data_IF_253424811290
#
_entry.id   IF_253424811290
#
_cell.length_a   1.000
_cell.length_b   1.000
_cell.length_c   1.000
_cell.angle_alpha   90.00
_cell.angle_beta   90.00
_cell.angle_gamma   90.00
#
_symmetry.space_group_name_H-M   'P 1'
#
loop_
_entity.id
_entity.type
_entity.pdbx_description
1 polymer ?
#
# COMPACT_ATOMS: atom_id res chain seq x y z
N UNK A 1 9.69 -34.14 -22.99
CA UNK A 1 9.77 -33.32 -22.86
C UNK A 1 8.57 -32.32 -22.61
N UNK A 2 8.58 -31.66 -21.73
CA UNK A 2 7.14 -30.70 -21.98
C UNK A 2 7.12 -29.67 -23.04
N UNK A 3 5.57 -29.55 -23.13
CA UNK A 3 5.67 -28.59 -24.41
C UNK A 3 4.87 -27.98 -24.34
N UNK A 4 4.98 -26.43 -24.95
CA UNK A 4 4.61 -25.32 -24.54
C UNK A 4 2.74 -25.00 -25.49
N UNK A 5 1.97 -25.93 -25.06
CA UNK A 5 0.45 -25.29 -25.31
C UNK A 5 -0.47 -24.13 -25.95
N UNK A 6 -0.91 -23.26 -27.02
CA UNK A 6 -1.78 -21.81 -27.18
C UNK A 6 -2.67 -22.51 -27.67
N UNK A 7 -3.73 -21.88 -26.81
CA UNK A 7 -5.51 -22.57 -27.22
C UNK A 7 -5.95 -21.09 -26.95
N UNK A 8 -6.98 -20.71 -28.19
CA UNK A 8 -7.29 -19.64 -28.46
C UNK A 8 -8.53 -20.19 -28.70
N UNK A 9 -9.77 -19.34 -28.42
CA UNK A 9 -11.37 -19.57 -28.60
C UNK A 9 -11.23 -19.02 -30.05
N UNK A 10 -12.08 -20.08 -30.42
CA UNK A 10 -12.63 -20.06 -32.55
C UNK A 10 -13.29 -18.95 -32.71
N UNK A 11 -14.54 -18.81 -31.56
CA UNK A 11 -15.33 -17.82 -31.58
C UNK A 11 -15.04 -16.72 -30.25
N UNK A 12 -14.88 -15.88 -30.12
CA UNK A 12 -14.63 -15.11 -28.83
C UNK A 12 -15.85 -14.54 -27.89
N UNK A 13 -16.78 -14.67 -28.14
CA UNK A 13 -17.81 -14.19 -27.43
C UNK A 13 -18.46 -15.65 -26.74
N UNK A 14 -17.80 -17.27 -27.56
CA UNK A 14 -18.08 -18.06 -26.88
C UNK A 14 -18.27 -18.12 -25.05
N UNK A 15 -19.29 -18.54 -24.74
CA UNK A 15 -19.17 -19.08 -22.82
C UNK A 15 -18.64 -20.12 -22.90
N UNK A 16 -18.41 -20.69 -21.72
CA UNK A 16 -17.25 -21.69 -20.90
C UNK A 16 -17.80 -22.97 -21.51
N UNK A 17 -19.63 -23.37 -21.10
CA UNK A 17 -20.17 -24.25 -22.09
C UNK A 17 -19.44 -25.00 -23.16
N UNK A 18 -19.80 -23.88 -24.15
CA UNK A 18 -19.45 -24.04 -25.49
C UNK A 18 -18.62 -23.69 -26.44
N UNK A 19 -16.95 -23.38 -25.88
CA UNK A 19 -16.15 -22.85 -26.22
C UNK A 19 -15.22 -24.05 -26.87
N UNK A 20 -15.15 -23.89 -28.41
CA UNK A 20 -14.34 -23.90 -29.08
C UNK A 20 -12.68 -23.88 -29.25
N UNK A 21 -11.99 -24.50 -28.93
CA UNK A 21 -10.82 -24.07 -28.98
C UNK A 21 -10.05 -24.71 -30.44
N UNK A 22 -9.01 -23.52 -30.70
CA UNK A 22 -7.96 -23.04 -31.62
C UNK A 22 -6.68 -23.56 -31.08
N UNK A 23 -5.74 -24.69 -31.23
CA UNK A 23 -4.39 -24.49 -31.11
C UNK A 23 -4.01 -24.26 -32.20
N UNK A 24 -2.49 -23.13 -31.01
CA UNK A 24 -1.45 -22.22 -32.53
C UNK A 24 -0.15 -23.08 -31.99
N UNK A 25 0.56 -22.67 -32.73
CA UNK A 25 2.33 -22.95 -32.69
C UNK A 25 2.52 -21.67 -31.42
N UNK A 26 3.85 -21.68 -31.39
CA UNK A 26 3.90 -20.39 -30.40
C UNK A 26 4.32 -19.68 -31.18
N UNK A 27 4.70 -18.92 -32.66
CA UNK A 27 5.17 -18.40 -33.48
C UNK A 27 4.07 -17.99 -33.92
N UNK A 28 2.91 -18.57 -34.35
CA UNK A 28 1.19 -17.97 -34.91
C UNK A 28 0.86 -17.36 -34.07
N UNK A 29 1.13 -17.86 -32.63
CA UNK A 29 0.34 -16.80 -30.95
C UNK A 29 0.97 -16.07 -30.88
N UNK A 30 2.37 -15.41 -31.11
CA UNK A 30 3.12 -14.37 -31.32
C UNK A 30 2.81 -13.68 -32.41
N UNK A 31 2.30 -13.99 -33.62
CA UNK A 31 2.00 -12.78 -34.37
C UNK A 31 0.32 -12.80 -34.09
N UNK A 32 -0.63 -13.55 -33.78
CA UNK A 32 -1.69 -13.33 -33.20
C UNK A 32 -1.62 -12.22 -32.04
N UNK A 33 -1.67 -12.27 -30.97
CA UNK A 33 -1.47 -11.34 -29.87
C UNK A 33 -1.02 -9.84 -30.72
N UNK A 34 -0.48 -9.77 -31.63
CA UNK A 34 0.26 -8.79 -32.03
C UNK A 34 -0.74 -8.09 -33.40
N UNK A 35 -1.47 -8.71 -33.39
CA UNK A 35 -2.43 -8.62 -34.85
C UNK A 35 -3.82 -7.69 -34.20
N UNK A 36 -4.45 -7.15 -35.03
CA UNK A 36 -5.77 -6.35 -34.15
C UNK A 36 -7.20 -7.38 -33.86
N UNK A 37 -6.77 -8.84 -34.52
CA UNK A 37 -7.78 -9.84 -34.03
C UNK A 37 -7.19 -10.43 -32.66
N UNK A 38 -6.02 -10.46 -32.23
CA UNK A 38 -5.74 -10.79 -30.98
C UNK A 38 -5.72 -9.41 -29.76
N UNK A 39 -6.32 -8.25 -30.63
CA UNK A 39 -6.06 -6.85 -29.41
C UNK A 39 -7.55 -7.46 -28.33
N UNK A 40 -7.32 -6.89 -27.38
CA UNK A 40 -8.26 -7.29 -26.52
C UNK A 40 -8.89 -8.60 -25.95
N UNK A 41 -7.46 -9.63 -26.24
CA UNK A 41 -7.55 -10.85 -25.97
C UNK A 41 -6.81 -11.32 -24.55
N UNK A 42 -7.15 -11.90 -23.69
CA UNK A 42 -6.37 -12.31 -22.07
C UNK A 42 -5.67 -13.45 -22.17
N UNK A 43 -4.76 -13.69 -21.63
CA UNK A 43 -4.70 -15.47 -21.56
C UNK A 43 -4.23 -15.20 -20.45
N UNK A 44 -3.96 -16.38 -19.35
CA UNK A 44 -3.37 -17.25 -18.35
C UNK A 44 -2.75 -18.41 -18.84
N UNK A 45 -1.40 -18.06 -18.10
CA UNK A 45 -0.47 -19.08 -18.04
C UNK A 45 -0.84 -19.98 -16.92
N UNK A 46 -1.10 -21.31 -17.11
CA UNK A 46 -1.21 -22.67 -16.38
C UNK A 46 0.27 -23.51 -16.56
N UNK A 47 0.24 -23.36 -15.48
CA UNK A 47 1.94 -24.30 -15.53
C UNK A 47 2.02 -25.12 -13.64
N UNK A 48 2.52 -26.10 -13.40
CA UNK A 48 2.38 -26.90 -12.70
C UNK A 48 4.08 -26.77 -11.55
N UNK A 49 3.75 -25.61 -10.57
CA UNK A 49 4.78 -24.90 -9.71
C UNK A 49 5.90 -26.28 -9.30
N UNK A 50 4.91 -28.02 -9.18
CA UNK A 50 5.84 -29.32 -8.49
C UNK A 50 6.54 -29.64 -9.30
N UNK A 51 6.02 -29.85 -10.79
CA UNK A 51 6.53 -30.75 -11.65
C UNK A 51 7.10 -30.37 -12.61
N UNK A 52 8.63 -30.85 -12.68
CA UNK A 52 9.35 -30.46 -13.99
C UNK A 52 9.46 -30.78 -14.99
N UNK A 53 7.98 -31.77 -15.28
CA UNK A 53 7.45 -32.51 -16.24
C UNK A 53 6.52 -32.24 -17.15
N UNK A 54 5.69 -30.94 -16.66
CA UNK A 54 4.40 -30.44 -17.29
C UNK A 54 4.66 -29.76 -18.40
N UNK A 55 3.30 -29.87 -19.23
CA UNK A 55 3.12 -29.00 -20.38
C UNK A 55 2.93 -27.83 -19.80
N UNK A 56 3.75 -26.82 -20.71
CA UNK A 56 2.84 -25.30 -20.20
C UNK A 56 2.00 -25.02 -21.47
N UNK A 57 0.46 -24.28 -20.66
CA UNK A 57 -0.32 -24.08 -21.42
C UNK A 57 -1.18 -22.76 -21.24
N UNK A 58 -1.07 -21.78 -22.58
CA UNK A 58 -1.77 -20.80 -22.28
C UNK A 58 -2.94 -20.62 -23.01
N UNK A 59 -3.76 -20.20 -22.31
CA UNK A 59 -5.01 -20.63 -22.40
C UNK A 59 -5.98 -18.97 -22.35
N UNK A 60 -6.68 -18.95 -23.49
CA UNK A 60 -7.48 -17.59 -23.82
C UNK A 60 -8.82 -17.24 -22.55
N UNK A 61 -8.84 -16.13 -21.49
CA UNK A 61 -9.54 -16.17 -20.52
C UNK A 61 -10.33 -14.97 -20.76
N UNK A 62 -11.47 -14.99 -20.02
CA UNK A 62 -11.82 -13.60 -19.84
C UNK A 62 -11.32 -12.16 -19.46
N UNK A 63 -11.36 -10.75 -19.54
CA UNK A 63 -10.17 -10.11 -18.95
C UNK A 63 -10.94 -10.27 -17.29
N UNK A 64 -11.75 -10.55 -16.47
CA UNK A 64 -12.11 -10.51 -15.34
C UNK A 64 -10.76 -11.78 -14.39
N UNK A 65 -10.88 -12.54 -15.16
CA UNK A 65 -10.35 -14.16 -14.66
C UNK A 65 -8.67 -14.05 -14.98
N UNK A 66 -8.62 -13.16 -16.17
CA UNK A 66 -7.13 -13.17 -16.42
C UNK A 66 -6.64 -11.81 -15.09
N UNK A 67 -7.56 -10.87 -14.96
CA UNK A 67 -6.90 -9.91 -13.87
C UNK A 67 -6.69 -10.58 -12.40
N UNK A 68 -7.80 -11.71 -12.05
CA UNK A 68 -7.60 -11.98 -11.05
C UNK A 68 -6.43 -13.48 -11.21
N UNK A 69 -6.09 -14.29 -11.91
CA UNK A 69 -4.92 -14.96 -12.39
C UNK A 69 -3.57 -14.01 -12.45
N UNK A 70 -3.90 -12.73 -12.98
CA UNK A 70 -2.68 -11.43 -12.85
C UNK A 70 -1.80 -11.23 -11.68
N UNK A 71 -3.17 -10.77 -10.99
CA UNK A 71 -2.86 -10.56 -9.10
C UNK A 71 -1.74 -11.70 -8.71
N UNK A 72 -2.61 -12.65 -8.68
CA UNK A 72 -1.99 -14.16 -8.17
C UNK A 72 -0.60 -14.32 -8.72
N UNK A 73 -0.50 -14.03 -9.98
CA UNK A 73 1.12 -14.41 -10.85
C UNK A 73 2.06 -13.11 -10.33
N UNK A 74 1.20 -12.31 -10.29
CA UNK A 74 2.05 -10.84 -9.54
C UNK A 74 2.63 -11.13 -8.14
N UNK A 75 1.64 -11.54 -7.77
CA UNK A 75 2.09 -11.84 -5.69
C UNK A 75 3.25 -12.80 -5.54
N UNK A 76 3.21 -14.17 -6.67
CA UNK A 76 3.99 -15.25 -6.35
C UNK A 76 5.60 -14.80 -6.93
N UNK A 77 5.71 -14.02 -8.15
CA UNK A 77 6.37 -13.36 -8.65
C UNK A 77 7.59 -12.40 -7.65
N UNK A 78 6.44 -11.61 -7.08
CA UNK A 78 6.68 -10.54 -5.78
C UNK A 78 7.68 -11.19 -4.76
N UNK A 79 7.27 -12.55 -4.41
CA UNK A 79 7.75 -13.47 -3.35
C UNK A 79 8.67 -14.03 -3.73
N UNK A 80 8.95 -14.64 -4.97
CA UNK A 80 10.25 -15.13 -5.39
C UNK A 80 11.38 -14.26 -5.92
N UNK A 81 11.05 -12.83 -6.26
CA UNK A 81 12.36 -11.76 -5.63
C UNK A 81 12.54 -11.52 -5.00
N UNK A 82 11.90 -11.58 -3.84
CA UNK A 82 12.16 -11.13 -2.66
C UNK A 82 12.90 -12.30 -1.92
N UNK A 83 12.98 -13.44 -2.42
CA UNK A 83 13.31 -14.94 -1.84
C UNK A 83 14.85 -14.83 -3.08
N UNK A 84 14.99 -13.92 -3.53
CA UNK A 84 16.09 -14.04 -4.01
C UNK A 84 17.18 -13.31 -3.65
N UNK A 85 16.92 -12.12 -2.46
CA UNK A 85 18.28 -10.94 -1.59
C UNK A 85 17.58 -11.48 -0.34
N UNK A 86 16.71 -12.81 0.14
CA UNK A 86 15.99 -12.79 1.52
C UNK A 86 16.17 -13.91 1.99
N UNK A 87 16.98 -14.29 3.09
CA UNK A 87 17.06 -15.64 3.47
C UNK A 87 15.39 -15.58 4.61
N UNK A 88 15.06 -16.75 4.40
CA UNK A 88 13.92 -17.18 5.56
C UNK A 88 14.67 -17.93 6.77
N UNK A 89 14.65 -17.73 7.69
CA UNK A 89 14.90 -18.21 8.78
C UNK A 89 13.54 -18.37 10.20
N UNK A 90 13.95 -19.78 10.79
CA UNK A 90 12.45 -19.60 11.69
C UNK A 90 12.71 -18.81 12.89
N UNK A 91 11.55 -18.59 13.16
CA UNK A 91 11.77 -17.18 14.20
C UNK A 91 11.90 -18.45 16.22
N UNK A 92 11.72 -19.99 15.85
CA UNK A 92 11.93 -20.69 16.78
C UNK A 92 13.38 -20.86 16.56
N UNK A 93 14.29 -20.82 16.28
CA UNK A 93 15.77 -21.43 15.57
C UNK A 93 16.62 -20.61 17.39
N UNK A 94 16.90 -21.59 18.02
CA UNK A 94 17.78 -21.14 18.95
C UNK A 94 19.08 -20.94 18.49
N UNK A 95 19.31 -19.60 19.00
CA UNK A 95 20.41 -18.82 19.40
C UNK A 95 21.66 -19.06 19.91
N UNK A 96 22.83 -19.37 19.20
CA UNK A 96 23.71 -19.41 19.73
C UNK A 96 24.66 -18.68 21.20
N UNK A 97 25.07 -18.81 21.89
CA UNK A 97 25.54 -18.33 23.37
C UNK A 97 24.51 -17.72 23.98
N UNK A 98 23.14 -17.75 24.00
CA UNK A 98 21.91 -17.38 24.67
C UNK A 98 21.55 -18.97 25.37
N UNK A 99 21.13 -19.36 26.34
CA UNK A 99 20.73 -20.51 27.26
C UNK A 99 19.18 -20.85 26.86
N UNK A 100 18.53 -21.52 25.51
CA UNK A 100 17.49 -21.29 25.67
C UNK A 100 16.45 -20.30 24.89
N UNK A 101 17.69 -19.21 24.47
CA UNK A 101 16.70 -18.00 23.60
C UNK A 101 16.34 -18.91 22.29
N UNK A 102 15.50 -17.99 21.56
CA UNK A 102 14.86 -18.06 20.21
C UNK A 102 15.18 -17.16 19.58
N UNK A 103 15.46 -17.46 18.12
CA UNK A 103 15.73 -15.92 17.29
C UNK A 103 15.04 -14.87 17.77
N UNK A 104 13.85 -15.12 17.53
CA UNK A 104 12.52 -14.00 18.09
C UNK A 104 12.75 -13.02 19.38
N UNK A 105 13.70 -14.12 20.39
CA UNK A 105 13.21 -13.24 21.75
C UNK A 105 14.62 -12.50 21.79
N UNK A 106 15.68 -12.62 20.28
CA UNK A 106 17.13 -11.30 20.42
C UNK A 106 16.45 -10.38 19.60
N UNK A 107 15.18 -10.48 18.94
CA UNK A 107 14.95 -9.41 17.66
C UNK A 107 14.11 -7.89 18.93
N UNK A 108 14.77 -6.71 18.60
CA UNK A 108 14.65 -5.62 19.30
C UNK A 108 13.22 -5.15 18.83
N UNK A 109 12.13 -4.95 19.87
CA UNK A 109 10.89 -4.22 19.80
C UNK A 109 11.05 -2.78 19.27
N UNK A 110 11.51 -2.16 17.93
CA UNK A 110 11.56 -0.76 17.78
C UNK A 110 10.70 -0.10 18.31
N UNK A 111 9.18 -0.30 18.75
CA UNK A 111 8.08 0.57 19.42
C UNK A 111 8.90 1.12 20.61
N UNK A 112 7.76 2.14 20.88
CA UNK A 112 8.22 3.50 21.20
C UNK A 112 8.42 2.85 22.81
N UNK A 113 10.18 3.51 23.26
CA UNK A 113 10.42 3.19 24.54
C UNK A 113 9.70 3.65 25.69
N UNK A 114 9.94 3.11 26.77
CA UNK A 114 9.22 3.46 27.72
C UNK A 114 9.06 5.10 28.13
N UNK A 115 10.15 5.62 28.11
CA UNK A 115 10.95 6.67 27.95
C UNK A 115 10.24 8.20 26.85
N UNK A 116 10.22 7.57 25.88
CA UNK A 116 9.11 8.28 24.31
C UNK A 116 7.87 8.05 24.76
N UNK A 117 7.55 7.24 25.29
CA UNK A 117 5.70 6.83 25.44
C UNK A 117 5.62 7.64 26.99
N UNK A 118 6.24 8.16 27.78
CA UNK A 118 6.45 9.27 28.75
C UNK A 118 6.45 10.40 28.71
N UNK A 119 7.00 10.36 27.38
CA UNK A 119 7.84 12.14 26.92
C UNK A 119 6.54 12.51 26.22
N UNK A 120 6.07 11.40 25.10
CA UNK A 120 4.76 11.68 25.03
C UNK A 120 3.83 11.98 25.27
N UNK A 121 3.37 11.61 26.22
CA UNK A 121 2.65 11.77 27.12
C UNK A 121 2.41 13.24 28.03
N UNK A 122 3.92 13.50 28.30
CA UNK A 122 4.02 14.80 29.06
C UNK A 122 4.10 15.93 27.79
N UNK A 123 4.39 15.43 26.54
CA UNK A 123 4.39 16.59 25.27
C UNK A 123 2.64 16.89 25.39
N UNK A 124 2.01 15.87 24.76
CA UNK A 124 0.60 16.46 24.61
C UNK A 124 -0.47 16.67 26.30
N UNK A 125 0.05 16.64 27.68
CA UNK A 125 -0.35 17.49 28.53
C UNK A 125 0.27 18.75 28.40
N UNK A 126 1.45 19.48 27.95
CA UNK A 126 1.67 20.52 27.84
C UNK A 126 1.25 21.39 26.56
N UNK A 127 0.82 20.60 25.81
CA UNK A 127 0.28 20.77 24.41
C UNK A 127 -1.47 21.27 24.94
N UNK A 128 -2.13 20.30 25.55
CA UNK A 128 -3.52 20.52 26.01
C UNK A 128 -3.59 22.12 27.04
N UNK A 129 -2.83 21.78 27.57
CA UNK A 129 -2.58 23.13 28.69
C UNK A 129 -2.21 24.55 28.09
N UNK A 130 -1.91 24.94 26.96
CA UNK A 130 -1.38 24.95 25.85
C UNK A 130 -2.94 25.42 25.00
N UNK A 131 -3.38 24.94 24.82
CA UNK A 131 -4.83 24.59 23.77
C UNK A 131 -5.63 25.65 24.90
N UNK A 132 -5.88 25.04 26.05
CA UNK A 132 -6.16 25.66 26.76
C UNK A 132 -6.70 27.64 27.60
N UNK A 133 -5.29 27.87 27.11
CA UNK A 133 -4.82 29.43 26.98
C UNK A 133 -5.21 30.08 26.08
N UNK A 134 -5.92 29.05 24.93
CA UNK A 134 -6.81 29.97 23.95
C UNK A 134 -7.87 30.70 23.61
N UNK A 135 -8.44 31.78 23.46
CA UNK A 135 -10.06 31.76 23.50
C UNK A 135 -10.33 30.85 22.49
N UNK A 136 -12.18 30.86 22.70
CA UNK A 136 -13.36 30.24 21.68
C UNK A 136 -12.70 30.88 20.56
N UNK A 137 -12.62 32.16 19.50
CA UNK A 137 -12.25 32.19 18.71
C UNK A 137 -10.66 31.88 18.00
N UNK A 138 -9.94 32.08 19.02
CA UNK A 138 -8.59 31.37 18.25
C UNK A 138 -8.64 29.84 18.23
N UNK A 139 -9.13 28.99 19.29
CA UNK A 139 -9.29 27.81 19.07
C UNK A 139 -10.43 27.29 17.66
N UNK A 140 -10.97 27.72 17.57
CA UNK A 140 -11.68 27.63 16.43
C UNK A 140 -11.11 27.87 14.93
N UNK A 141 -10.25 28.55 14.99
CA UNK A 141 -9.42 28.79 13.82
C UNK A 141 -8.36 27.22 13.99
N UNK A 142 -7.85 26.96 14.71
CA UNK A 142 -6.74 25.67 15.35
C UNK A 142 -7.39 24.51 14.63
N UNK A 143 -8.89 24.32 15.07
CA UNK A 143 -9.89 23.03 14.86
C UNK A 143 -10.11 23.37 13.31
N UNK A 144 -10.43 24.60 12.75
CA UNK A 144 -10.86 24.31 11.53
C UNK A 144 -9.31 24.26 10.51
N UNK A 145 -8.07 24.43 10.85
CA UNK A 145 -6.83 24.19 10.39
C UNK A 145 -6.40 22.45 10.09
N UNK A 146 -6.53 22.01 12.08
CA UNK A 146 -5.71 20.92 11.48
C UNK A 146 -7.13 19.57 12.64
N UNK A 147 -7.89 20.11 12.96
CA UNK A 147 -8.94 18.95 13.75
C UNK A 147 -10.29 19.05 12.91
N UNK A 148 -10.15 19.42 11.61
CA UNK A 148 -11.25 19.27 10.74
C UNK A 148 -11.77 17.86 9.83
N UNK A 149 -10.22 17.28 10.06
CA UNK A 149 -10.60 15.71 9.19
C UNK A 149 -10.17 15.98 7.96
N UNK A 150 -9.91 17.09 7.20
CA UNK A 150 -9.47 17.45 5.86
C UNK A 150 -8.56 18.70 5.98
N UNK A 151 -7.72 18.21 4.81
CA UNK A 151 -6.50 19.76 4.70
C UNK A 151 -7.16 20.73 3.99
N UNK A 152 -7.48 21.93 4.48
CA UNK A 152 -8.04 23.15 4.05
C UNK A 152 -7.27 24.40 4.03
N UNK A 153 -7.09 25.29 3.25
CA UNK A 153 -6.11 25.85 2.67
C UNK A 153 -6.77 27.51 3.93
N UNK A 154 -5.61 28.32 3.87
CA UNK A 154 -5.82 29.81 4.66
C UNK A 154 -6.92 29.83 4.14
N UNK A 155 -7.12 30.49 3.25
CA UNK A 155 -8.29 30.90 1.92
C UNK A 155 -9.49 30.44 2.36
N UNK A 156 -10.02 28.80 2.08
CA UNK A 156 -11.15 28.10 2.51
C UNK A 156 -11.10 28.63 3.84
N UNK A 157 -10.19 28.81 5.21
CA UNK A 157 -10.62 28.56 6.01
C UNK A 157 -10.99 29.74 6.84
N UNK A 158 -10.23 31.23 5.54
CA UNK A 158 -10.47 32.42 5.70
C UNK A 158 -12.09 32.51 5.67
N UNK A 159 -12.77 32.10 4.33
CA UNK A 159 -13.72 32.44 3.62
C UNK A 159 -14.82 31.24 4.83
N UNK A 160 -14.97 30.42 5.32
CA UNK A 160 -15.64 29.91 5.78
C UNK A 160 -15.60 30.66 7.41
N UNK A 161 -15.30 31.22 7.85
CA UNK A 161 -14.35 32.39 9.12
C UNK A 161 -15.36 33.83 8.69
N UNK A 162 -15.76 33.81 7.56
CA UNK A 162 -16.21 35.26 6.67
C UNK A 162 -14.98 36.26 7.21
N UNK A 163 -13.46 35.73 7.01
CA UNK A 163 -12.63 36.55 6.67
C UNK A 163 -11.50 36.60 5.64
N UNK A 164 -10.92 37.85 5.54
CA UNK A 164 -10.22 37.42 4.08
C UNK A 164 -9.08 36.52 4.58
N UNK A 165 -8.34 35.76 3.29
CA UNK A 165 -6.84 35.38 3.73
C UNK A 165 -5.80 35.89 4.60
N UNK A 166 -5.59 37.15 4.57
CA UNK A 166 -4.93 38.16 4.96
C UNK A 166 -5.18 38.27 6.42
N UNK A 167 -6.03 38.70 6.69
CA UNK A 167 -6.56 38.62 8.10
C UNK A 167 -6.51 37.02 9.16
N UNK A 168 -7.12 36.29 7.83
CA UNK A 168 -6.55 34.80 8.98
C UNK A 168 -5.47 34.10 9.26
N UNK A 169 -4.15 34.68 8.06
CA UNK A 169 -3.19 34.62 8.27
C UNK A 169 -2.35 35.04 9.86
N UNK A 170 -2.82 36.37 9.79
CA UNK A 170 -2.52 37.19 10.70
C UNK A 170 -2.57 36.50 12.50
N UNK A 171 -4.09 36.47 12.19
CA UNK A 171 -4.61 35.53 13.12
C UNK A 171 -3.83 34.43 13.94
N UNK A 172 -3.67 33.16 12.91
CA UNK A 172 -2.79 32.42 12.49
C UNK A 172 -1.72 32.35 13.40
N UNK A 173 -0.93 33.30 12.83
CA UNK A 173 0.81 33.83 13.23
C UNK A 173 0.75 33.98 14.81
N UNK A 174 -0.69 34.91 15.44
CA UNK A 174 -0.47 35.50 16.39
C UNK A 174 -0.88 34.18 17.65
N UNK A 175 -1.37 33.46 17.30
CA UNK A 175 -1.73 32.00 17.97
C UNK A 175 -0.41 31.52 17.95
N UNK A 176 0.11 31.18 17.11
CA UNK A 176 1.26 30.58 16.61
C UNK A 176 1.89 30.99 18.16
N UNK A 177 2.12 32.21 17.71
CA UNK A 177 3.38 33.62 18.90
C UNK A 177 3.20 32.81 20.28
N UNK A 178 1.74 32.73 20.62
CA UNK A 178 1.32 32.71 22.14
C UNK A 178 1.17 30.79 22.40
N UNK A 179 1.03 30.17 21.57
CA UNK A 179 1.40 28.72 21.90
C UNK A 179 2.91 28.36 22.07
N UNK A 180 4.06 28.78 21.19
CA UNK A 180 5.19 29.15 21.21
C UNK A 180 5.55 29.66 22.60
N UNK A 181 5.08 30.64 22.85
CA UNK A 181 5.49 31.10 24.29
C UNK A 181 4.53 30.24 25.52
N UNK A 182 3.60 29.38 25.38
CA UNK A 182 3.62 28.58 26.31
C UNK A 182 4.40 27.39 26.23
N UNK A 183 4.73 26.87 24.63
CA UNK A 183 4.99 25.68 24.70
C UNK A 183 7.14 25.39 24.87
N UNK A 184 7.68 26.80 24.32
CA UNK A 184 9.12 26.72 24.53
C UNK A 184 9.42 28.06 25.73
N UNK A 185 8.83 28.29 26.77
CA UNK A 185 9.62 28.99 27.71
C UNK A 185 10.49 28.64 28.05
N UNK A 186 11.38 29.20 27.91
CA UNK A 186 13.16 28.61 28.09
C UNK A 186 12.71 28.81 29.15
N UNK A 187 13.30 27.72 30.00
CA UNK A 187 13.81 27.42 32.01
C UNK A 187 15.29 28.33 31.80
#
# INVERSE_FOLDING_TARGET
MAKTIYLVKKNPESKKENTEWMQMSGEEFYRFTHSEEGRGRYFIHLTDDVGYEADEIYIEAGYEEYQDWYKEARRHRYLADCAKDTTIISSDVPVTGGEGLLLIDTIQDDGFSTEEVIARKEMLKKLYEAMASLSSDEMTIIQTLYFSGRIVTEAEAGKSLGMSQQAFHYRKKKIFSKLAKFLFVKS
#
